data_IF_232687432544
#
_entry.id   IF_232687432544
#
_cell.length_a   1.000
_cell.length_b   1.000
_cell.length_c   1.000
_cell.angle_alpha   90.00
_cell.angle_beta   90.00
_cell.angle_gamma   90.00
#
_symmetry.space_group_name_H-M   'P 1'
#
loop_
_entity.id
_entity.type
_entity.pdbx_description
1 polymer ?
#
# COMPACT_ATOMS: atom_id res chain seq x y z
N UNK A 1 -11.44 -13.19 38.24
CA UNK A 1 -9.77 -13.04 37.50
C UNK A 1 -9.81 -13.78 36.35
N UNK A 2 -9.82 -14.79 36.04
CA UNK A 2 -9.42 -15.55 34.53
C UNK A 2 -10.02 -14.66 33.73
N UNK A 3 -10.95 -14.38 33.34
CA UNK A 3 -11.76 -13.88 32.55
C UNK A 3 -11.34 -12.56 32.06
N UNK A 4 -10.72 -11.81 32.95
CA UNK A 4 -10.27 -10.27 32.20
C UNK A 4 -8.37 -10.33 31.47
N UNK A 5 -8.13 -12.32 32.06
CA UNK A 5 -6.66 -12.47 31.95
C UNK A 5 -6.95 -12.49 29.96
N UNK A 6 -8.24 -13.60 29.26
CA UNK A 6 -8.45 -13.52 28.76
C UNK A 6 -8.78 -12.55 27.01
N UNK A 7 -9.41 -11.98 27.95
CA UNK A 7 -9.69 -10.53 27.38
C UNK A 7 -8.33 -10.04 26.60
N UNK A 8 -7.28 -9.59 27.62
CA UNK A 8 -6.20 -9.00 27.48
C UNK A 8 -5.24 -10.15 26.52
N UNK A 9 -4.97 -11.27 26.72
CA UNK A 9 -4.30 -11.66 25.67
C UNK A 9 -4.87 -12.27 24.38
N UNK A 10 -6.45 -12.07 23.76
CA UNK A 10 -6.77 -11.82 23.19
C UNK A 10 -6.15 -10.11 22.27
N UNK A 11 -6.66 -9.22 23.24
CA UNK A 11 -6.00 -7.95 22.58
C UNK A 11 -4.44 -7.43 21.92
N UNK A 12 -3.79 -8.62 22.94
CA UNK A 12 -2.28 -8.31 22.54
C UNK A 12 -1.82 -9.19 21.69
N UNK A 13 -2.32 -10.27 21.13
CA UNK A 13 -2.36 -11.16 20.41
C UNK A 13 -3.03 -10.59 18.75
N UNK A 14 -4.33 -9.77 18.93
CA UNK A 14 -4.27 -9.04 17.58
C UNK A 14 -3.64 -7.36 16.85
N UNK A 15 -2.63 -7.25 18.31
CA UNK A 15 -1.89 -6.54 18.96
C UNK A 15 -0.55 -6.62 17.74
N UNK A 16 0.07 -8.04 17.93
CA UNK A 16 0.88 -8.62 17.49
C UNK A 16 0.43 -9.26 16.46
N UNK A 17 -0.14 -9.77 15.75
CA UNK A 17 -0.60 -9.81 14.62
C UNK A 17 -0.87 -8.77 13.37
N UNK A 18 -1.53 -7.44 13.91
CA UNK A 18 -1.20 -6.30 13.38
C UNK A 18 0.07 -6.04 13.54
N UNK A 19 1.20 -6.00 14.15
CA UNK A 19 2.86 -5.83 14.45
C UNK A 19 3.61 -6.60 13.47
N UNK A 20 3.40 -7.86 12.81
CA UNK A 20 3.59 -8.81 12.10
C UNK A 20 3.67 -7.94 11.12
N UNK A 21 5.00 -7.47 10.34
CA UNK A 21 4.83 -6.94 8.90
C UNK A 21 4.57 -7.99 7.97
N UNK A 22 2.97 -7.74 7.61
CA UNK A 22 1.86 -9.04 6.79
C UNK A 22 3.23 -9.00 5.55
N UNK A 23 3.07 -9.87 4.77
CA UNK A 23 3.75 -10.07 3.28
C UNK A 23 3.43 -8.87 2.36
N UNK A 24 2.16 -8.55 2.43
CA UNK A 24 1.66 -7.24 2.22
C UNK A 24 2.21 -6.41 2.07
N UNK A 25 2.15 -6.06 3.40
CA UNK A 25 2.89 -4.78 3.96
C UNK A 25 4.74 -4.38 3.38
N UNK A 26 5.39 -5.66 3.61
CA UNK A 26 6.51 -5.71 3.17
C UNK A 26 6.63 -5.40 1.55
N UNK A 27 5.81 -6.12 0.45
CA UNK A 27 5.85 -6.13 -0.49
C UNK A 27 5.48 -4.65 -1.34
N UNK A 28 4.42 -3.98 -0.43
CA UNK A 28 4.31 -2.66 -0.49
C UNK A 28 5.47 -1.70 -0.61
N UNK A 29 6.41 -1.76 0.51
CA UNK A 29 7.70 -0.89 1.31
C UNK A 29 8.33 -1.35 0.14
N UNK A 30 8.68 -2.64 -0.54
CA UNK A 30 9.33 -3.46 -1.45
C UNK A 30 8.94 -1.98 -3.00
N UNK A 31 7.88 -2.44 -3.35
CA UNK A 31 7.27 -1.74 -4.83
C UNK A 31 7.47 -0.16 -4.61
N UNK A 32 6.77 0.09 -3.37
CA UNK A 32 7.11 2.06 -3.70
C UNK A 32 8.74 1.91 -3.71
N UNK A 33 9.76 1.47 -3.39
CA UNK A 33 11.27 1.84 -2.94
C UNK A 33 11.71 1.67 -4.21
N UNK A 34 11.41 1.08 -5.19
CA UNK A 34 11.48 0.46 -6.73
C UNK A 34 10.78 1.54 -7.50
N UNK A 35 9.62 1.87 -7.48
CA UNK A 35 8.69 2.95 -8.21
C UNK A 35 8.95 4.28 -8.19
N UNK A 36 9.78 4.76 -7.01
CA UNK A 36 10.03 5.82 -6.77
C UNK A 36 11.63 6.21 -7.77
N UNK A 37 11.91 5.32 -7.77
CA UNK A 37 13.36 5.78 -8.61
C UNK A 37 12.84 5.96 -9.98
N UNK A 38 11.78 5.98 -10.23
CA UNK A 38 11.23 6.12 -11.75
C UNK A 38 10.33 7.57 -11.84
N UNK A 39 11.14 8.71 -12.48
CA UNK A 39 10.39 9.75 -12.56
C UNK A 39 8.55 10.46 -12.50
N UNK A 40 8.03 9.59 -13.47
CA UNK A 40 6.45 9.43 -13.77
C UNK A 40 6.01 9.38 -12.28
N UNK A 41 6.60 8.25 -11.81
CA UNK A 41 5.67 7.55 -10.20
C UNK A 41 6.13 8.86 -9.42
N UNK A 42 7.08 9.38 -9.54
CA UNK A 42 7.45 10.43 -8.19
C UNK A 42 6.39 11.86 -8.50
N UNK A 43 6.09 12.06 -9.73
CA UNK A 43 5.36 13.19 -10.58
C UNK A 43 4.12 12.90 -9.97
N UNK A 44 3.57 11.81 -10.17
CA UNK A 44 2.06 10.94 -10.33
C UNK A 44 2.00 11.26 -8.73
N UNK A 45 2.49 10.80 -7.92
CA UNK A 45 2.37 11.26 -6.54
C UNK A 45 2.78 12.56 -6.06
N UNK A 46 3.23 12.98 -6.44
CA UNK A 46 3.36 14.69 -6.11
C UNK A 46 1.99 15.55 -6.46
N UNK A 47 1.75 15.17 -7.58
CA UNK A 47 0.60 15.71 -8.13
C UNK A 47 -1.05 15.33 -7.39
N UNK A 48 -0.96 13.85 -6.79
CA UNK A 48 -2.12 13.75 -6.02
C UNK A 48 -2.04 14.22 -4.22
N UNK A 49 -0.90 14.18 -4.09
CA UNK A 49 -0.10 14.87 -2.63
C UNK A 49 -0.18 13.44 -1.40
N UNK A 50 -0.67 13.75 -0.08
CA UNK A 50 -0.40 12.65 0.67
C UNK A 50 -1.48 11.58 0.62
N UNK A 51 -2.53 11.67 -0.20
CA UNK A 51 -3.66 10.92 -0.90
C UNK A 51 -3.47 9.85 -1.68
N UNK A 52 -2.64 9.98 -2.12
CA UNK A 52 -1.49 9.35 -3.03
C UNK A 52 -0.78 7.41 -2.58
N UNK A 53 -1.07 7.86 -0.93
CA UNK A 53 -0.38 6.56 -0.59
C UNK A 53 -1.41 6.48 0.61
N UNK A 54 -2.11 6.83 0.56
CA UNK A 54 -3.62 7.04 1.63
C UNK A 54 -4.37 6.40 1.09
N UNK A 55 -4.99 6.33 -0.29
CA UNK A 55 -5.77 5.55 -1.01
C UNK A 55 -5.99 4.31 -1.09
N UNK A 56 -6.46 3.26 -0.49
CA UNK A 56 -6.87 1.47 -0.88
C UNK A 56 -6.18 1.30 -1.99
N UNK A 57 -7.24 1.71 -2.80
CA UNK A 57 -6.89 0.95 -4.56
C UNK A 57 -5.02 1.27 -5.30
N UNK A 58 -5.08 2.41 -4.74
CA UNK A 58 -3.49 2.91 -5.13
C UNK A 58 -2.63 2.37 -4.25
N UNK A 59 -2.78 1.89 -3.23
CA UNK A 59 -2.02 0.78 -1.99
C UNK A 59 -1.82 -0.53 -3.09
N UNK A 60 -3.25 -1.01 -3.08
CA UNK A 60 -3.75 -2.79 -3.72
C UNK A 60 -2.58 -2.57 -4.78
N UNK A 61 -3.02 -1.53 -6.25
CA UNK A 61 -1.81 -1.86 -7.37
C UNK A 61 -0.60 -1.41 -7.19
N UNK A 62 0.03 -0.86 -6.31
CA UNK A 62 1.48 -0.73 -5.56
C UNK A 62 1.82 -2.62 -5.50
N UNK A 63 0.97 -2.76 -4.65
CA UNK A 63 1.52 -4.32 -3.69
C UNK A 63 1.29 -5.11 -4.65
N UNK A 64 0.71 -4.98 -6.11
CA UNK A 64 0.78 -5.78 -7.35
C UNK A 64 1.59 -5.72 -8.38
N UNK A 65 2.37 -4.97 -8.30
CA UNK A 65 3.84 -4.48 -8.80
C UNK A 65 4.84 -5.21 -9.01
N UNK A 66 4.91 -6.03 -9.88
CA UNK A 66 5.66 -6.88 -10.53
C UNK A 66 6.87 -6.34 -11.65
N UNK A 67 7.97 -6.84 -11.62
CA UNK A 67 9.06 -6.52 -12.71
C UNK A 67 8.82 -7.21 -13.66
N UNK A 68 8.29 -7.81 -13.81
CA UNK A 68 7.58 -8.78 -15.09
C UNK A 68 6.49 -8.14 -15.97
N UNK A 69 6.12 -7.41 -15.40
CA UNK A 69 4.65 -6.59 -15.86
C UNK A 69 5.14 -5.45 -16.70
N UNK A 70 4.40 -5.35 -18.13
CA UNK A 70 5.01 -3.79 -18.99
C UNK A 70 4.75 -2.53 -17.99
N UNK A 71 5.62 -2.02 -18.06
CA UNK A 71 5.88 -0.55 -17.40
C UNK A 71 4.97 -0.27 -17.62
N UNK A 72 4.31 0.38 -19.32
CA UNK A 72 3.59 1.16 -19.88
C UNK A 72 2.47 1.18 -19.01
N UNK A 73 1.56 -0.53 -19.44
CA UNK A 73 0.24 -0.61 -19.37
C UNK A 73 0.18 -0.22 -18.06
N UNK A 74 1.17 -0.73 -17.01
CA UNK A 74 1.16 -0.68 -15.31
C UNK A 74 0.68 0.71 -15.14
N UNK A 75 2.01 2.07 -15.48
CA UNK A 75 2.15 3.33 -15.30
C UNK A 75 0.15 4.08 -15.93
N UNK A 76 -0.01 3.33 -17.01
CA UNK A 76 -1.26 3.93 -17.33
C UNK A 76 -2.75 3.45 -16.63
N UNK A 77 -2.69 2.30 -16.12
CA UNK A 77 -3.74 1.40 -15.24
C UNK A 77 -3.59 2.89 -13.66
N UNK A 78 -2.23 2.74 -13.04
CA UNK A 78 -1.75 3.15 -11.90
C UNK A 78 -2.54 4.94 -11.72
N UNK A 79 -2.42 5.74 -13.26
CA UNK A 79 -2.88 6.82 -13.49
C UNK A 79 -4.23 6.69 -13.53
N UNK A 80 -4.83 6.05 -14.39
CA UNK A 80 -6.02 5.91 -14.03
C UNK A 80 -6.95 5.59 -12.92
N UNK A 81 -6.06 4.83 -12.00
CA UNK A 81 -6.34 4.30 -10.79
C UNK A 81 -6.91 5.57 -9.87
N UNK A 82 -5.46 6.18 -9.81
CA UNK A 82 -5.05 7.94 -9.00
C UNK A 82 -6.56 8.90 -9.50
N UNK A 83 -6.79 8.93 -10.94
CA UNK A 83 -7.74 10.15 -11.07
C UNK A 83 -8.92 9.41 -10.96
N UNK A 84 -9.91 7.98 -11.19
CA UNK A 84 -10.99 7.82 -10.49
C UNK A 84 -10.97 7.96 -8.54
N UNK A 85 -9.79 7.82 -8.15
CA UNK A 85 -10.15 7.56 -6.95
C UNK A 85 -9.47 9.09 -5.58
N UNK A 86 -9.02 9.68 -6.29
CA UNK A 86 -8.81 11.16 -5.65
C UNK A 86 -9.11 12.06 -6.19
N UNK A 87 -9.70 12.29 -7.48
CA UNK A 87 -10.03 13.43 -8.20
C UNK A 87 -11.52 13.78 -7.82
N UNK A 88 -12.35 13.07 -7.05
CA UNK A 88 -13.40 12.92 -6.33
C UNK A 88 -13.50 13.72 -5.60
#
# INVERSE_FOLDING_TARGET
MEILWSFVVDIVSFILEAMIPSKKRRRYKKNVRTLKKQDWFRKLAKNHGPMFYKTLSIRAKITDYNDSLNLQDYRQELEQTAKREISR
#
